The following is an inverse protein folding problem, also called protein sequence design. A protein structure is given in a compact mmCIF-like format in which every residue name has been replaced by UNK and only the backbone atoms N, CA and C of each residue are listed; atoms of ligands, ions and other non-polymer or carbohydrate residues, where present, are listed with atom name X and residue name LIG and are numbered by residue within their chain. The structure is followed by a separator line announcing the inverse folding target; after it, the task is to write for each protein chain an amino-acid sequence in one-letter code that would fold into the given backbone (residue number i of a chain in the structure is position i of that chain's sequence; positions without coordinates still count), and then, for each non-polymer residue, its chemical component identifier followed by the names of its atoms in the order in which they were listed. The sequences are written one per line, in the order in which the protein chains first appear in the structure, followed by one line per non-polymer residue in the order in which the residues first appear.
data_IF_243588576969
#
_entry.id   IF_243588576969
#
_cell.length_a   1.000
_cell.length_b   1.000
_cell.length_c   1.000
_cell.angle_alpha   90.00
_cell.angle_beta   90.00
_cell.angle_gamma   90.00
#
_symmetry.space_group_name_H-M   'P 1'
#
loop_
_entity.id
_entity.type
_entity.pdbx_description
1 polymer ?
#
# COMPACT_ATOMS: atom_id res chain seq x y z
N UNK A 1 -21.37 -3.06 2.58
CA UNK A 1 -19.84 -2.86 2.99
C UNK A 1 -19.53 -1.57 3.66
N UNK A 2 -19.85 -1.15 4.89
CA UNK A 2 -19.69 -0.34 5.24
C UNK A 2 -18.35 0.65 5.08
N UNK A 3 -17.97 1.68 4.22
CA UNK A 3 -16.93 2.26 3.94
C UNK A 3 -16.95 3.72 4.83
N UNK A 4 -15.76 3.76 5.86
CA UNK A 4 -15.55 5.29 6.11
C UNK A 4 -14.31 5.71 5.61
N UNK A 5 -14.88 7.16 4.61
CA UNK A 5 -13.63 7.23 4.58
C UNK A 5 -13.95 9.48 4.32
N UNK A 6 -13.11 10.04 4.31
CA UNK A 6 -11.28 9.88 4.90
C UNK A 6 -11.83 9.66 6.51
N UNK A 7 -10.89 8.83 6.80
CA UNK A 7 -10.64 8.30 8.13
C UNK A 7 -9.41 7.95 8.51
N UNK A 8 -8.59 8.31 9.55
CA UNK A 8 -7.47 7.94 10.20
C UNK A 8 -7.36 6.98 11.38
N UNK A 9 -7.00 6.56 11.21
CA UNK A 9 -6.55 5.46 12.48
C UNK A 9 -5.39 6.43 13.75
N UNK A 10 -6.39 6.64 14.64
CA UNK A 10 -5.39 7.44 15.90
C UNK A 10 -4.61 6.23 16.87
N UNK A 11 -5.55 5.46 16.75
CA UNK A 11 -5.29 3.89 18.35
C UNK A 11 -6.28 3.29 18.70
N UNK A 12 -6.27 2.20 18.80
CA UNK A 12 -6.74 1.07 19.19
C UNK A 12 -6.71 0.45 20.33
N UNK A 13 -8.00 -0.23 20.96
CA UNK A 13 -7.63 -1.32 22.50
C UNK A 13 -7.88 -2.24 22.30
N UNK A 14 -7.69 -3.18 22.54
CA UNK A 14 -7.89 -5.01 22.75
C UNK A 14 -8.40 -4.71 24.26
N UNK A 15 -9.70 -4.92 24.47
CA UNK A 15 -10.46 -5.64 25.84
C UNK A 15 -11.00 -7.22 25.52
N UNK A 16 -10.37 -7.89 24.65
CA UNK A 16 -10.36 -9.01 24.82
C UNK A 16 -11.63 -10.40 24.16
N UNK A 17 -13.21 -9.11 23.89
CA UNK A 17 -14.14 -9.98 23.55
C UNK A 17 -14.18 -8.80 22.10
N UNK A 18 -13.38 -7.56 22.07
CA UNK A 18 -13.47 -6.24 21.10
C UNK A 18 -12.61 -5.45 21.30
N UNK A 19 -11.95 -5.01 19.88
CA UNK A 19 -11.20 -4.01 19.50
C UNK A 19 -12.46 -2.62 19.60
N UNK A 20 -11.98 -1.71 20.55
CA UNK A 20 -12.07 -0.31 20.60
C UNK A 20 -10.91 0.49 19.53
N UNK A 21 -11.41 1.28 18.43
CA UNK A 21 -10.79 1.78 17.44
C UNK A 21 -11.24 3.34 17.29
N UNK A 22 -10.22 3.93 17.35
CA UNK A 22 -10.34 5.51 17.59
C UNK A 22 -10.10 6.15 16.33
N UNK A 23 -10.74 6.82 15.57
CA UNK A 23 -10.74 7.12 14.35
C UNK A 23 -10.83 8.60 14.06
N UNK A 24 -10.00 9.34 13.23
CA UNK A 24 -10.26 11.02 13.26
C UNK A 24 -11.33 10.99 12.12
N UNK A 25 -12.10 12.12 11.57
CA UNK A 25 -12.37 12.13 10.66
C UNK A 25 -13.06 13.52 10.62
N UNK A 26 -12.69 14.20 9.52
CA UNK A 26 -13.34 15.95 9.30
C UNK A 26 -12.62 16.61 10.00
N UNK A 27 -11.41 16.43 11.21
CA UNK A 27 -10.93 16.90 12.55
C UNK A 27 -11.95 16.51 13.91
N UNK A 28 -13.10 15.43 13.53
CA UNK A 28 -13.38 15.07 15.07
C UNK A 28 -13.22 13.25 15.04
N UNK A 29 -12.99 13.10 16.06
CA UNK A 29 -12.87 11.61 16.61
C UNK A 29 -13.69 10.93 17.07
N UNK A 30 -13.83 9.54 16.76
CA UNK A 30 -15.17 8.88 17.12
C UNK A 30 -14.30 7.42 17.35
N UNK A 31 -15.16 6.55 18.31
CA UNK A 31 -14.72 5.49 18.49
C UNK A 31 -15.81 4.32 17.69
N UNK A 32 -15.11 3.33 16.94
CA UNK A 32 -15.87 2.05 16.33
C UNK A 32 -15.47 0.66 17.46
N UNK A 33 -16.44 -0.15 17.76
CA UNK A 33 -16.07 -1.48 18.11
C UNK A 33 -16.48 -2.37 17.14
N UNK A 34 -15.08 -3.33 17.30
CA UNK A 34 -15.58 -4.60 16.37
C UNK A 34 -14.59 -5.93 17.05
N UNK A 35 -15.10 -6.77 16.28
CA UNK A 35 -14.26 -8.29 17.52
C UNK A 35 -13.51 -8.40 16.33
N UNK A 36 -12.81 -7.77 15.49
CA UNK A 36 -11.82 -8.19 15.10
C UNK A 36 -10.74 -6.75 14.27
N UNK A 37 -10.02 -6.77 14.37
CA UNK A 37 -9.12 -5.46 13.55
C UNK A 37 -8.09 -6.18 12.62
N UNK A 38 -7.99 -6.06 11.16
CA UNK A 38 -7.47 -6.67 10.19
C UNK A 38 -6.67 -5.12 9.77
N UNK A 39 -5.02 -5.41 10.17
CA UNK A 39 -4.27 -4.05 9.61
C UNK A 39 -3.98 -4.39 8.19
N UNK A 40 -4.53 -3.55 7.75
CA UNK A 40 -4.13 -3.62 5.71
C UNK A 40 -3.19 -1.92 5.50
N UNK A 41 -2.78 -1.32 6.09
CA UNK A 41 -2.36 0.22 6.43
C UNK A 41 -1.22 0.07 5.85
N UNK A 42 -0.34 -0.60 4.94
CA UNK A 42 0.46 -0.94 4.35
C UNK A 42 2.20 -1.22 4.97
N UNK A 43 3.62 -0.53 4.35
CA UNK A 43 4.54 -0.82 4.63
C UNK A 43 4.92 -0.23 6.06
N UNK A 44 4.32 0.86 6.68
CA UNK A 44 4.56 1.60 7.45
C UNK A 44 3.52 1.28 8.30
N UNK A 45 3.02 0.41 8.40
CA UNK A 45 1.39 0.05 9.56
C UNK A 45 1.62 0.78 10.40
N UNK A 46 0.51 1.47 11.03
CA UNK A 46 0.67 2.14 12.41
C UNK A 46 0.26 1.12 13.29
N UNK A 47 -0.66 0.45 13.34
CA UNK A 47 -0.95 -0.95 13.93
C UNK A 47 -0.50 -2.08 14.70
N UNK A 48 0.71 -1.99 13.36
CA UNK A 48 2.05 -3.13 13.52
C UNK A 48 2.85 -2.73 14.31
N UNK A 49 2.83 -0.94 14.31
CA UNK A 49 4.18 -0.14 15.56
C UNK A 49 3.59 -0.20 17.18
N UNK A 50 1.91 -0.18 16.93
CA UNK A 50 1.71 0.33 18.38
C UNK A 50 1.74 -1.11 19.02
N UNK A 51 1.56 -2.41 18.10
CA UNK A 51 1.80 -4.17 18.83
C UNK A 51 3.26 -4.56 18.63
N UNK A 52 4.14 -3.86 18.76
CA UNK A 52 5.60 -3.88 18.90
C UNK A 52 5.64 -5.32 17.84
N UNK A 53 5.23 -5.52 16.67
CA UNK A 53 5.31 -6.70 15.58
C UNK A 53 6.51 -6.41 15.21
N UNK A 54 7.33 -7.51 14.92
CA UNK A 54 8.79 -7.59 14.88
C UNK A 54 8.96 -7.51 12.94
N UNK A 55 9.54 -7.02 12.44
CA UNK A 55 9.94 -6.99 10.64
C UNK A 55 11.03 -7.41 10.91
N UNK A 56 11.15 -8.39 9.84
CA UNK A 56 12.62 -8.24 8.60
C UNK A 56 12.66 -7.65 7.75
N UNK A 57 13.57 -6.69 8.01
CA UNK A 57 13.39 -5.93 6.74
C UNK A 57 15.09 -6.21 5.42
N UNK A 58 14.70 -6.47 4.39
CA UNK A 58 16.26 -6.26 3.66
C UNK A 58 16.35 -5.24 3.12
N UNK A 59 17.33 -4.59 2.86
CA UNK A 59 17.69 -3.43 2.10
C UNK A 59 18.46 -4.17 0.58
N UNK A 60 17.96 -3.81 -0.41
CA UNK A 60 18.35 -3.88 -1.75
C UNK A 60 19.55 -2.85 -2.13
N UNK A 61 19.51 -2.00 -2.04
CA UNK A 61 20.88 -1.53 -1.92
C UNK A 61 20.97 -0.97 -3.74
N UNK A 62 19.56 -0.88 -4.07
CA UNK A 62 18.96 -0.31 -4.93
C UNK A 62 17.58 0.74 -5.54
N UNK A 63 17.46 1.31 -6.04
CA UNK A 63 16.61 2.37 -6.24
C UNK A 63 15.97 1.80 -7.60
N UNK A 64 14.47 1.75 -7.96
CA UNK A 64 13.62 1.55 -8.91
C UNK A 64 12.81 3.14 -9.52
N UNK A 65 12.98 3.38 -10.74
CA UNK A 65 12.45 4.89 -11.26
C UNK A 65 11.58 4.05 -11.57
N UNK A 66 10.08 4.92 -11.66
CA UNK A 66 8.88 4.48 -12.08
C UNK A 66 8.35 5.57 -12.78
N UNK A 67 7.94 5.53 -14.19
CA UNK A 67 7.27 6.30 -14.54
C UNK A 67 6.01 5.68 -15.62
N UNK A 68 5.52 6.59 -16.32
CA UNK A 68 3.97 6.19 -17.64
C UNK A 68 4.92 7.00 -18.83
N UNK A 69 5.27 5.92 -19.99
CA UNK A 69 5.63 6.45 -20.64
C UNK A 69 4.72 6.29 -22.14
N UNK A 70 4.96 6.73 -23.14
CA UNK A 70 3.91 6.57 -24.41
C UNK A 70 5.29 6.10 -25.65
N UNK A 71 4.76 4.48 -25.82
CA UNK A 71 6.43 3.86 -27.01
C UNK A 71 6.00 4.03 -27.95
N UNK A 72 7.00 3.97 -28.90
CA UNK A 72 6.75 4.76 -30.43
C UNK A 72 6.02 3.55 -30.96
N UNK A 73 5.82 2.44 -30.75
CA UNK A 73 5.45 1.19 -30.98
C UNK A 73 3.89 0.67 -30.11
N UNK A 74 3.15 0.30 -30.83
CA UNK A 74 2.38 0.01 -29.47
C UNK A 74 2.23 -1.44 -28.91
N UNK A 75 2.24 -1.42 -27.47
CA UNK A 75 2.47 -2.39 -26.88
C UNK A 75 1.64 -3.90 -26.79
N UNK A 76 0.66 -3.92 -27.73
CA UNK A 76 0.01 -4.63 -27.97
C UNK A 76 -0.73 -5.88 -27.10
N UNK A 77 -0.56 -5.17 -25.71
CA UNK A 77 -0.94 -5.85 -24.17
C UNK A 77 -0.12 -7.10 -24.22
N UNK A 78 1.46 -6.75 -24.54
CA UNK A 78 2.61 -7.50 -23.83
C UNK A 78 3.21 -6.83 -23.23
N UNK A 79 3.83 -7.75 -22.19
CA UNK A 79 4.53 -6.90 -20.99
C UNK A 79 6.19 -7.37 -21.48
N UNK A 80 7.03 -6.37 -21.60
CA UNK A 80 8.26 -7.07 -21.23
C UNK A 80 9.01 -6.66 -20.31
N UNK A 81 9.86 -7.45 -20.32
CA UNK A 81 11.07 -7.32 -19.49
C UNK A 81 12.52 -7.69 -19.93
N UNK A 82 13.42 -6.84 -19.80
CA UNK A 82 14.62 -6.81 -19.67
C UNK A 82 15.43 -6.63 -18.80
N UNK A 83 16.55 -7.95 -18.63
CA UNK A 83 17.71 -8.10 -17.66
C UNK A 83 18.66 -7.35 -18.19
N UNK A 84 19.07 -6.60 -17.28
CA UNK A 84 20.62 -5.36 -17.75
C UNK A 84 21.57 -5.91 -16.63
N UNK A 85 23.13 -5.44 -16.91
CA UNK A 85 24.14 -5.30 -15.46
C UNK A 85 23.65 -4.27 -14.49
N UNK A 86 22.84 -3.56 -15.07
CA UNK A 86 22.26 -2.62 -14.22
C UNK A 86 21.40 -3.10 -12.96
N UNK A 87 20.28 -4.06 -13.30
CA UNK A 87 19.07 -4.94 -13.33
C UNK A 87 18.36 -4.55 -13.87
N UNK A 88 16.75 -4.77 -14.31
CA UNK A 88 15.81 -5.12 -14.67
C UNK A 88 15.39 -4.01 -15.31
N UNK A 89 14.78 -4.00 -16.62
CA UNK A 89 13.63 -2.87 -16.91
C UNK A 89 12.51 -3.30 -17.39
N UNK A 90 10.91 -2.96 -17.02
CA UNK A 90 9.77 -3.30 -17.27
C UNK A 90 8.90 -2.56 -17.94
N UNK A 91 8.43 -3.13 -18.97
CA UNK A 91 7.69 -2.33 -19.49
C UNK A 91 6.11 -2.85 -19.40
N UNK A 92 5.09 -2.39 -18.54
CA UNK A 92 3.52 -3.18 -18.21
C UNK A 92 3.06 -2.28 -19.32
N UNK A 93 1.85 -2.73 -19.96
CA UNK A 93 0.65 -2.18 -20.78
C UNK A 93 -0.27 -1.53 -19.82
N UNK A 94 -0.44 -0.38 -20.00
CA UNK A 94 -1.70 0.16 -19.51
C UNK A 94 -2.39 0.77 -20.81
N UNK A 95 -3.74 1.43 -20.55
CA UNK A 95 -4.70 2.48 -21.25
C UNK A 95 -3.98 3.22 -22.14
N UNK A 96 -4.85 3.32 -23.11
CA UNK A 96 -4.74 4.63 -23.89
C UNK A 96 -2.89 4.45 -24.91
N UNK A 97 -2.62 3.15 -24.94
CA UNK A 97 -1.12 2.70 -25.64
C UNK A 97 -0.02 2.94 -24.60
N UNK A 98 -0.16 3.48 -23.41
CA UNK A 98 1.08 4.08 -22.77
C UNK A 98 1.90 2.61 -21.92
N UNK A 99 2.73 2.60 -21.44
CA UNK A 99 3.13 1.52 -20.46
C UNK A 99 3.48 2.60 -19.09
N UNK A 100 3.95 1.57 -18.21
CA UNK A 100 4.32 1.90 -16.63
C UNK A 100 5.69 1.24 -16.90
N UNK A 101 6.85 1.51 -16.40
CA UNK A 101 7.98 1.75 -16.41
C UNK A 101 8.60 1.28 -14.99
#
# INVERSE_FOLDING_TARGET
LDVIAPARLLGFVDAGDRVSVEIERDGLVSTLESRLLVAADGGSSTVREQLDLPVQRWQYGQSAVVTNISPAQAHRNVAYERFTDSGPVALLPMSEGRCAV
#
